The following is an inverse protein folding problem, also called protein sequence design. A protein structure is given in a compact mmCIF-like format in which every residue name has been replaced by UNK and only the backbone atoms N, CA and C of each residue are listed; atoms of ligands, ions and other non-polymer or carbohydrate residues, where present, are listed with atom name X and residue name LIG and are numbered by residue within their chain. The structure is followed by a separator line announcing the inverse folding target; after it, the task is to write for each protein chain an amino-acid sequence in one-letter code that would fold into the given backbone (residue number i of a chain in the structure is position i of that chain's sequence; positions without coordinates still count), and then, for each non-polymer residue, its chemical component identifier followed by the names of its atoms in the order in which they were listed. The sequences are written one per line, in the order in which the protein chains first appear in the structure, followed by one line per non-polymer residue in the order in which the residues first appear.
data_IF_408870748680
#
_entry.id   IF_408870748680
#
_cell.length_a   1.000
_cell.length_b   1.000
_cell.length_c   1.000
_cell.angle_alpha   90.00
_cell.angle_beta   90.00
_cell.angle_gamma   90.00
#
_symmetry.space_group_name_H-M   'P 1'
#
loop_
_entity.id
_entity.type
_entity.pdbx_description
1 polymer ?
#
# COMPACT_ATOMS: atom_id res chain seq x y z
N UNK A 1 -8.99 -18.26 -36.39
CA UNK A 1 -8.72 -17.54 -35.13
C UNK A 1 -9.96 -17.85 -33.92
N UNK A 2 -8.80 -18.68 -33.04
CA UNK A 2 -10.03 -19.20 -31.96
C UNK A 2 -10.90 -18.19 -31.21
N UNK A 3 -12.50 -17.93 -30.51
CA UNK A 3 -13.22 -17.22 -29.74
C UNK A 3 -12.12 -16.89 -28.49
N UNK A 4 -11.87 -17.91 -27.64
CA UNK A 4 -10.82 -17.63 -26.77
C UNK A 4 -9.53 -16.63 -26.58
N UNK A 5 -9.15 -16.16 -27.73
CA UNK A 5 -8.09 -14.71 -27.63
C UNK A 5 -9.10 -13.76 -27.31
N UNK A 6 -10.37 -13.54 -27.12
CA UNK A 6 -10.95 -12.31 -27.05
C UNK A 6 -11.19 -12.03 -25.77
N UNK A 7 -11.43 -12.84 -24.88
CA UNK A 7 -11.67 -12.79 -23.34
C UNK A 7 -10.72 -12.75 -22.39
N UNK A 8 -9.30 -12.24 -22.74
CA UNK A 8 -8.48 -11.46 -21.84
C UNK A 8 -8.54 -9.99 -22.35
N UNK A 9 -9.83 -10.06 -21.70
CA UNK A 9 -10.74 -8.39 -21.57
C UNK A 9 -9.61 -7.81 -20.59
N UNK A 10 -8.95 -6.91 -20.94
CA UNK A 10 -7.95 -5.94 -20.23
C UNK A 10 -8.29 -5.63 -18.82
N UNK A 11 -6.99 -6.61 -18.22
CA UNK A 11 -7.71 -6.67 -16.59
C UNK A 11 -7.78 -5.14 -16.27
N UNK A 12 -6.98 -4.12 -16.62
CA UNK A 12 -7.37 -3.12 -16.43
C UNK A 12 -7.56 -1.73 -17.56
N UNK A 13 -8.83 -0.92 -17.61
CA UNK A 13 -8.68 -0.11 -18.59
C UNK A 13 -7.57 0.68 -18.97
N UNK A 14 -7.46 1.29 -20.35
CA UNK A 14 -6.76 2.20 -20.42
C UNK A 14 -6.94 3.74 -20.07
N UNK A 15 -8.29 3.89 -19.62
CA UNK A 15 -8.79 5.13 -18.74
C UNK A 15 -7.83 5.02 -17.23
N UNK A 16 -8.07 3.94 -17.15
CA UNK A 16 -7.98 3.45 -15.41
C UNK A 16 -6.07 3.77 -15.59
N UNK A 17 -5.58 3.13 -16.55
CA UNK A 17 -3.69 3.21 -16.34
C UNK A 17 -3.51 4.90 -16.92
N UNK A 18 -4.39 5.66 -17.30
CA UNK A 18 -4.02 6.97 -17.17
C UNK A 18 -4.56 7.98 -16.61
N UNK A 19 -5.82 7.40 -15.61
CA UNK A 19 -5.99 7.90 -14.48
C UNK A 19 -5.35 7.89 -13.12
N UNK A 20 -4.92 6.31 -13.38
CA UNK A 20 -3.43 6.51 -12.15
C UNK A 20 -2.17 7.26 -12.36
N UNK A 21 -1.76 7.30 -13.51
CA UNK A 21 -0.30 7.88 -14.01
C UNK A 21 -0.89 9.69 -13.99
N UNK A 22 -1.96 9.80 -13.96
CA UNK A 22 -2.39 11.91 -14.39
C UNK A 22 -2.12 12.07 -12.76
N UNK A 23 -3.50 10.97 -11.84
CA UNK A 23 -3.57 11.29 -10.80
C UNK A 23 -2.49 10.56 -9.71
N UNK A 24 -1.88 9.63 -9.06
CA UNK A 24 -1.61 9.10 -8.48
C UNK A 24 -2.01 8.23 -7.95
N UNK A 25 -3.59 7.92 -8.18
CA UNK A 25 -4.45 7.18 -7.10
C UNK A 25 -5.68 6.52 -8.19
N UNK A 26 -6.07 5.33 -8.29
CA UNK A 26 -7.19 4.76 -8.68
C UNK A 26 -7.98 3.74 -8.58
N UNK A 27 -9.14 3.40 -8.08
CA UNK A 27 -9.97 2.78 -7.69
C UNK A 27 -10.58 1.75 -9.06
N UNK A 28 -10.10 0.45 -8.65
CA UNK A 28 -10.70 -1.00 -9.46
C UNK A 28 -11.33 -1.18 -9.31
N UNK A 29 -12.43 -1.26 -10.18
CA UNK A 29 -14.11 -2.07 -9.29
C UNK A 29 -14.29 -3.33 -9.65
N UNK A 30 -14.49 -4.20 -8.62
CA UNK A 30 -14.55 -5.60 -9.10
C UNK A 30 -13.92 -6.78 -9.98
N UNK A 31 -12.06 -6.54 -9.44
CA UNK A 31 -10.77 -7.29 -10.30
C UNK A 31 -10.01 -7.67 -9.50
N UNK A 32 -10.53 -8.32 -8.36
CA UNK A 32 -10.44 -9.48 -7.48
C UNK A 32 -10.84 -10.41 -6.77
N UNK A 33 -11.29 -11.35 -7.41
CA UNK A 33 -12.34 -12.51 -7.28
C UNK A 33 -12.81 -13.13 -5.87
N UNK A 34 -13.91 -13.36 -5.37
CA UNK A 34 -14.55 -13.79 -4.12
C UNK A 34 -13.91 -14.59 -3.77
N UNK A 35 -12.96 -15.78 -4.16
CA UNK A 35 -12.42 -16.30 -3.80
C UNK A 35 -11.00 -15.72 -3.06
N UNK A 36 -10.43 -15.19 -3.96
CA UNK A 36 -8.96 -14.68 -3.56
C UNK A 36 -9.37 -13.40 -2.54
N UNK A 37 -10.33 -13.03 -2.27
CA UNK A 37 -10.55 -11.83 -0.81
C UNK A 37 -11.02 -13.26 0.17
N UNK A 38 -11.74 -14.27 0.18
CA UNK A 38 -11.67 -15.02 1.30
C UNK A 38 -10.77 -15.78 2.01
N UNK A 39 -9.39 -16.26 0.61
CA UNK A 39 -8.27 -16.84 0.75
C UNK A 39 -7.40 -15.70 1.86
N UNK A 40 -7.49 -14.88 1.13
CA UNK A 40 -6.82 -13.29 1.77
C UNK A 40 -7.24 -12.89 3.55
N UNK A 41 -8.46 -13.55 3.53
CA UNK A 41 -9.51 -13.34 4.92
C UNK A 41 -8.84 -14.23 5.42
N UNK A 42 -8.98 -15.62 5.35
CA UNK A 42 -8.37 -16.89 6.31
C UNK A 42 -6.50 -16.82 6.85
N UNK A 43 -5.80 -16.00 5.81
CA UNK A 43 -4.46 -15.73 5.84
C UNK A 43 -4.13 -14.57 6.67
N UNK A 44 -5.22 -13.45 6.64
CA UNK A 44 -5.04 -12.42 7.65
C UNK A 44 -4.96 -12.55 8.66
N UNK A 45 -6.38 -13.53 9.32
CA UNK A 45 -7.30 -14.17 10.67
C UNK A 45 -5.23 -14.93 10.91
N UNK A 46 -5.13 -15.39 10.26
CA UNK A 46 -4.13 -16.55 10.68
C UNK A 46 -2.70 -15.96 11.49
N UNK A 47 -2.35 -14.87 10.17
CA UNK A 47 -1.33 -13.89 10.39
C UNK A 47 -1.85 -12.92 11.50
N UNK A 48 -2.33 -12.11 12.37
CA UNK A 48 -3.00 -12.07 13.46
C UNK A 48 -2.85 -13.02 14.89
N UNK A 49 -3.33 -14.15 14.42
CA UNK A 49 -3.02 -15.29 15.36
C UNK A 49 -0.95 -15.46 15.57
N UNK A 50 -0.65 -15.39 14.63
CA UNK A 50 0.69 -15.93 14.65
C UNK A 50 1.61 -14.34 13.70
N UNK A 51 1.63 -13.75 14.26
CA UNK A 51 2.11 -12.02 14.21
C UNK A 51 3.90 -12.59 13.96
N UNK A 52 4.27 -11.61 13.00
CA UNK A 52 5.56 -11.16 12.52
C UNK A 52 6.28 -10.34 13.19
N UNK A 53 7.91 -10.51 12.88
CA UNK A 53 8.61 -10.14 13.56
C UNK A 53 8.58 -8.54 13.63
N UNK A 54 8.02 -8.18 13.00
CA UNK A 54 7.56 -6.50 12.82
C UNK A 54 5.96 -6.48 12.98
N UNK A 55 5.42 -6.77 13.69
CA UNK A 55 3.91 -6.52 14.27
C UNK A 55 3.88 -5.89 15.01
N UNK A 56 2.98 -4.81 14.60
CA UNK A 56 2.63 -3.65 15.53
C UNK A 56 1.41 -3.69 16.21
N UNK A 57 0.73 -3.71 17.51
CA UNK A 57 -0.05 -3.23 18.20
C UNK A 57 -0.70 -1.77 18.42
N UNK A 58 -1.44 -1.16 17.77
CA UNK A 58 -1.69 0.52 18.19
C UNK A 58 -2.93 0.40 19.50
N UNK A 59 -2.97 -0.25 20.48
CA UNK A 59 -3.90 0.09 21.22
C UNK A 59 -3.60 0.83 22.40
N UNK A 60 -4.61 2.04 22.67
CA UNK A 60 -4.31 2.95 23.76
C UNK A 60 -5.08 2.96 24.75
N UNK A 61 -6.00 2.18 25.20
CA UNK A 61 -6.54 1.30 26.18
C UNK A 61 -7.24 -0.03 25.78
N UNK A 62 -7.73 -0.88 26.75
CA UNK A 62 -8.51 -1.62 26.33
C UNK A 62 -10.08 -1.56 26.31
N UNK A 63 -10.44 -0.16 26.47
CA UNK A 63 -11.91 -0.10 26.17
C UNK A 63 -11.95 0.80 24.69
N UNK A 64 -10.86 1.19 23.26
CA UNK A 64 -10.43 1.17 22.49
C UNK A 64 -10.99 0.07 21.49
N UNK A 65 -11.03 -0.26 20.40
CA UNK A 65 -10.80 -1.28 19.53
C UNK A 65 -9.69 -1.25 18.82
N UNK A 66 -9.03 -2.52 18.58
CA UNK A 66 -7.42 -3.05 17.88
C UNK A 66 -7.10 -2.08 16.94
N UNK A 67 -6.04 -1.85 16.93
CA UNK A 67 -5.31 -1.65 15.30
C UNK A 67 -3.91 -2.46 15.43
N UNK A 68 -3.89 -3.18 14.84
CA UNK A 68 -3.04 -3.83 14.08
C UNK A 68 -2.45 -3.96 12.76
N UNK A 69 -0.92 -3.89 12.55
CA UNK A 69 -0.56 -3.65 11.31
C UNK A 69 0.82 -4.63 11.47
N UNK A 70 1.29 -5.35 10.23
CA UNK A 70 2.20 -6.27 10.02
C UNK A 70 2.40 -6.36 8.78
N UNK A 71 3.69 -6.54 8.46
CA UNK A 71 4.40 -6.85 6.90
C UNK A 71 5.62 -7.66 6.71
N UNK A 72 5.53 -7.49 5.74
CA UNK A 72 6.74 -8.91 4.94
C UNK A 72 6.46 -10.49 5.46
N UNK A 73 5.27 -10.74 5.68
CA UNK A 73 4.79 -12.38 5.82
C UNK A 73 4.28 -13.17 4.88
N UNK A 74 4.28 -12.27 3.56
CA UNK A 74 3.81 -13.28 2.18
C UNK A 74 5.17 -14.06 2.14
N UNK A 75 5.82 -15.33 2.52
CA UNK A 75 6.34 -15.84 2.28
C UNK A 75 6.11 -16.94 3.16
N UNK A 76 5.49 -16.79 4.30
CA UNK A 76 4.64 -17.52 5.36
C UNK A 76 3.25 -17.63 5.25
N UNK A 77 2.39 -17.27 4.47
CA UNK A 77 1.16 -17.48 4.34
C UNK A 77 0.82 -17.79 2.43
N UNK A 78 1.03 -18.84 2.05
CA UNK A 78 0.60 -19.22 0.79
C UNK A 78 -0.28 -18.23 0.03
N UNK A 79 -1.31 -17.87 0.63
CA UNK A 79 -2.51 -16.66 0.08
C UNK A 79 -1.53 -15.78 -0.42
N UNK A 80 -1.20 -15.31 0.63
CA UNK A 80 -0.03 -14.07 0.45
C UNK A 80 0.55 -14.10 -1.00
N UNK A 81 1.49 -15.50 -0.92
CA UNK A 81 2.58 -15.62 -2.11
C UNK A 81 1.84 -15.52 -2.98
N UNK A 82 1.10 -16.47 -3.46
CA UNK A 82 0.25 -16.36 -4.78
C UNK A 82 -0.17 -15.33 -5.11
N UNK A 83 -0.76 -14.66 -4.54
CA UNK A 83 -1.52 -13.66 -4.58
C UNK A 83 -0.44 -11.99 -5.15
N UNK A 84 0.69 -12.31 -4.15
CA UNK A 84 1.82 -11.52 -4.68
C UNK A 84 2.47 -12.23 -6.19
N UNK A 85 2.36 -13.36 -6.43
CA UNK A 85 3.41 -13.52 -7.41
C UNK A 85 2.78 -13.75 -8.75
N UNK A 86 1.67 -14.98 -8.44
CA UNK A 86 0.96 -15.16 -9.22
C UNK A 86 -0.51 -14.95 -10.15
N UNK A 87 -1.00 -14.14 -9.77
CA UNK A 87 -2.07 -13.74 -9.66
C UNK A 87 -2.60 -13.14 -9.95
N UNK A 88 -3.91 -12.19 -9.93
CA UNK A 88 -4.05 -11.06 -10.80
C UNK A 88 -3.61 -9.65 -10.43
N UNK A 89 -3.02 -9.89 -8.87
CA UNK A 89 -2.37 -8.42 -8.77
C UNK A 89 -1.28 -7.62 -9.47
N UNK A 90 0.02 -9.08 -9.40
CA UNK A 90 0.98 -8.52 -10.34
C UNK A 90 0.93 -7.70 -11.66
N UNK A 91 -0.23 -8.35 -12.24
CA UNK A 91 -0.59 -8.12 -13.93
C UNK A 91 -1.06 -6.58 -14.17
N UNK A 92 -2.34 -6.57 -12.65
CA UNK A 92 -2.82 -5.23 -12.45
C UNK A 92 -1.45 -3.93 -11.82
N UNK A 93 -0.48 -4.46 -11.24
CA UNK A 93 0.50 -3.55 -11.15
C UNK A 93 1.31 -2.90 -12.44
N UNK A 94 1.66 -4.13 -13.05
CA UNK A 94 2.68 -4.36 -14.47
C UNK A 94 2.37 -2.96 -15.26
N UNK A 95 0.66 -3.52 -15.31
CA UNK A 95 -0.11 -2.75 -16.24
C UNK A 95 -0.22 -1.56 -15.84
N UNK A 96 -0.70 -0.81 -14.07
CA UNK A 96 -1.12 0.77 -13.73
C UNK A 96 0.69 1.37 -14.17
N UNK A 97 1.77 0.80 -13.68
CA UNK A 97 3.41 0.72 -13.77
C UNK A 97 3.43 1.42 -15.30
N UNK A 98 2.65 0.68 -16.74
CA UNK A 98 3.40 0.46 -17.94
C UNK A 98 4.34 -0.37 -18.11
N UNK A 99 4.94 -1.54 -17.48
CA UNK A 99 5.97 -2.34 -17.30
C UNK A 99 5.24 -3.79 -17.67
N UNK A 100 6.63 -4.50 -18.55
CA UNK A 100 6.55 -5.79 -18.51
C UNK A 100 7.39 -6.71 -17.34
N UNK A 101 8.10 -6.00 -16.80
CA UNK A 101 8.51 -6.66 -15.79
C UNK A 101 9.00 -5.69 -14.47
N UNK A 102 8.68 -6.62 -13.33
CA UNK A 102 9.11 -5.50 -11.93
C UNK A 102 9.48 -6.48 -10.96
N UNK A 103 8.92 -6.22 -9.76
CA UNK A 103 9.94 -6.85 -8.55
C UNK A 103 8.17 -6.45 -7.29
N UNK A 104 7.77 -7.26 -6.62
CA UNK A 104 7.19 -7.49 -5.59
C UNK A 104 7.87 -6.84 -4.41
N UNK A 105 7.64 -6.15 -3.48
CA UNK A 105 8.61 -5.07 -2.86
C UNK A 105 8.36 -5.71 -1.89
N UNK A 106 6.63 -5.80 -0.64
CA UNK A 106 6.41 -6.52 0.41
C UNK A 106 4.76 -6.07 0.14
N UNK A 107 4.49 -7.27 1.22
CA UNK A 107 2.62 -6.99 1.25
C UNK A 107 3.00 -6.23 3.16
N UNK A 108 1.43 -5.21 3.30
CA UNK A 108 1.21 -4.94 4.71
C UNK A 108 -0.10 -4.94 4.79
N UNK A 109 -0.61 -5.50 6.29
CA UNK A 109 -1.40 -6.11 6.53
C UNK A 109 -1.76 -5.05 7.62
N UNK A 110 -3.53 -4.36 7.15
CA UNK A 110 -4.13 -3.35 8.61
C UNK A 110 -5.44 -3.92 8.58
N UNK A 111 -5.06 -3.61 10.26
CA UNK A 111 -6.87 -4.40 10.92
C UNK A 111 -7.05 -2.89 11.91
N UNK A 112 -7.99 -2.48 11.43
CA UNK A 112 -8.56 -1.59 12.46
C UNK A 112 -10.08 -2.08 13.19
N UNK A 113 -9.92 -2.53 13.97
CA UNK A 113 -11.33 -2.81 14.79
C UNK A 113 -12.01 -1.89 15.44
N UNK A 114 -13.76 -1.97 15.07
CA UNK A 114 -14.46 -1.04 15.37
C UNK A 114 -14.55 -0.27 16.81
N UNK A 115 -14.15 0.94 16.74
CA UNK A 115 -13.60 2.19 18.03
C UNK A 115 -12.70 2.46 18.17
N UNK A 116 -11.71 2.23 16.74
CA UNK A 116 -10.46 2.07 16.95
C UNK A 116 -10.36 3.53 16.34
N UNK A 117 -9.70 4.48 17.44
CA UNK A 117 -9.80 6.14 17.28
C UNK A 117 -8.67 6.77 16.77
N UNK A 118 -7.86 5.62 16.46
CA UNK A 118 -6.46 6.50 15.39
C UNK A 118 -6.45 6.79 14.36
N UNK A 119 -6.33 7.68 13.82
CA UNK A 119 -6.69 8.19 12.55
C UNK A 119 -4.68 7.91 11.72
N UNK A 120 -5.09 7.32 10.60
CA UNK A 120 -3.59 6.95 9.44
C UNK A 120 -3.59 8.80 9.04
N UNK A 121 -2.69 8.93 9.44
CA UNK A 121 -2.39 10.78 9.57
C UNK A 121 -2.04 10.76 8.01
N UNK A 122 -2.13 12.01 7.26
CA UNK A 122 -1.36 12.13 5.74
C UNK A 122 -0.12 11.35 5.69
N UNK A 123 0.39 11.31 5.07
CA UNK A 123 1.93 10.64 4.63
C UNK A 123 1.49 10.02 3.52
N UNK A 124 2.87 10.10 2.56
CA UNK A 124 3.28 9.18 1.21
C UNK A 124 4.32 7.77 1.73
N UNK A 125 4.07 6.91 1.24
CA UNK A 125 4.93 5.61 0.91
C UNK A 125 6.10 5.68 1.62
N UNK A 126 6.73 6.58 0.02
CA UNK A 126 7.85 6.21 -0.38
C UNK A 126 9.47 6.27 0.47
N UNK A 127 9.19 7.76 1.69
CA UNK A 127 9.96 8.09 2.58
C UNK A 127 10.18 6.88 3.76
N UNK A 128 9.39 6.20 3.64
CA UNK A 128 9.54 4.91 4.79
C UNK A 128 10.16 3.77 4.12
N UNK A 129 10.45 3.76 2.72
CA UNK A 129 10.86 2.61 1.97
C UNK A 129 12.44 2.75 1.83
N UNK A 130 13.20 1.61 2.23
CA UNK A 130 14.72 1.21 1.27
C UNK A 130 14.97 1.30 0.44
N UNK A 131 14.28 1.71 -0.33
CA UNK A 131 14.01 2.28 -1.98
C UNK A 131 13.99 2.92 -2.88
N UNK A 132 14.54 3.51 -4.03
CA UNK A 132 13.84 4.21 -5.08
C UNK A 132 13.62 3.87 -6.14
N UNK A 133 12.25 4.07 -6.28
CA UNK A 133 11.58 3.46 -7.65
C UNK A 133 10.62 4.87 -8.17
N UNK A 134 10.81 4.88 -9.32
CA UNK A 134 9.84 5.82 -10.21
C UNK A 134 8.77 5.43 -10.75
N UNK A 135 8.62 4.40 -10.84
CA UNK A 135 7.50 3.34 -11.44
C UNK A 135 6.56 2.26 -10.38
N UNK A 136 6.44 2.46 -9.33
CA UNK A 136 5.65 1.51 -8.19
C UNK A 136 4.20 2.13 -7.71
N UNK A 137 3.69 0.94 -7.38
CA UNK A 137 2.55 1.49 -6.98
C UNK A 137 1.93 -0.01 -5.67
N UNK A 138 1.30 0.65 -4.78
CA UNK A 138 0.13 0.11 -3.59
C UNK A 138 -1.06 -0.62 -3.93
N UNK A 139 -1.30 -1.85 -4.28
CA UNK A 139 -2.61 -2.35 -4.32
C UNK A 139 -3.31 -2.41 -3.04
N UNK A 140 -3.67 -1.43 -2.28
CA UNK A 140 -4.75 -1.75 -1.27
C UNK A 140 -5.75 -2.59 -1.37
N UNK A 141 -6.03 -3.36 -1.00
CA UNK A 141 -6.98 -4.72 -1.27
C UNK A 141 -8.01 -4.50 0.24
N UNK A 142 -9.36 -4.09 -0.35
CA UNK A 142 -10.12 -3.94 1.06
C UNK A 142 -10.54 -5.70 1.45
N UNK A 143 -10.65 -6.03 2.66
CA UNK A 143 -11.55 -7.73 2.74
C UNK A 143 -12.87 -7.00 3.20
N UNK A 144 -13.26 -6.06 3.65
CA UNK A 144 -14.32 -5.69 4.32
C UNK A 144 -14.91 -4.60 3.40
N UNK A 145 -16.13 -3.86 3.43
CA UNK A 145 -16.75 -3.40 3.16
C UNK A 145 -16.41 -1.38 3.72
N UNK A 146 -16.00 -0.87 2.85
CA UNK A 146 -15.26 0.44 3.37
C UNK A 146 -16.27 1.71 2.97
N UNK A 147 -17.01 2.12 3.97
CA UNK A 147 -17.52 3.39 3.16
C UNK A 147 -17.43 4.47 3.36
N UNK A 148 -17.77 5.89 2.73
CA UNK A 148 -16.77 6.90 2.62
C UNK A 148 -16.57 7.60 3.72
N UNK A 149 -16.94 7.49 4.95
CA UNK A 149 -16.65 8.23 6.10
C UNK A 149 -15.50 7.63 6.83
N UNK A 150 -14.86 6.08 6.38
CA UNK A 150 -13.71 5.35 6.83
C UNK A 150 -12.55 5.07 5.78
N UNK A 151 -13.13 5.40 4.33
CA UNK A 151 -12.39 5.27 3.32
C UNK A 151 -11.34 5.47 3.27
N UNK A 152 -10.07 5.62 2.59
CA UNK A 152 -9.02 6.28 2.41
C UNK A 152 -9.03 7.38 1.34
N UNK A 153 -8.07 8.62 2.07
CA UNK A 153 -8.25 9.86 1.11
C UNK A 153 -6.68 9.95 0.56
N UNK A 154 -7.07 10.60 -0.79
CA UNK A 154 -6.00 10.53 -1.17
C UNK A 154 -6.03 12.30 -2.00
N UNK A 155 -4.60 12.77 -1.64
CA UNK A 155 -4.66 14.26 -2.57
C UNK A 155 -3.85 13.94 -4.15
N UNK A 156 -4.81 13.85 -5.16
CA UNK A 156 -5.16 13.23 -6.75
C UNK A 156 -3.36 14.29 -6.96
N UNK A 157 -2.91 14.16 -7.86
CA UNK A 157 -1.77 14.47 -8.62
C UNK A 157 -0.26 14.58 -7.42
N UNK A 158 -0.75 14.60 -6.38
CA UNK A 158 0.33 14.86 -5.19
C UNK A 158 1.86 13.91 -5.25
N UNK A 159 1.90 12.87 -5.98
CA UNK A 159 2.98 12.10 -6.19
C UNK A 159 4.02 12.46 -7.68
N UNK A 160 3.22 13.56 -8.18
CA UNK A 160 3.79 15.14 -9.02
C UNK A 160 5.02 15.99 -8.31
N UNK A 161 4.19 16.36 -6.92
CA UNK A 161 5.26 16.99 -6.22
C UNK A 161 6.81 16.76 -5.93
N UNK A 162 7.37 17.95 -6.35
CA UNK A 162 8.84 17.77 -6.39
C UNK A 162 9.24 17.49 -5.06
N UNK A 163 8.37 17.59 -4.23
CA UNK A 163 9.15 17.82 -2.51
C UNK A 163 9.19 16.23 -2.16
N UNK A 164 9.95 15.60 -1.30
CA UNK A 164 10.13 14.63 -0.40
C UNK A 164 9.87 15.21 0.78
N UNK A 165 9.24 14.67 1.73
CA UNK A 165 8.93 14.65 2.88
C UNK A 165 9.47 13.72 3.67
N UNK A 166 9.56 14.42 4.90
CA UNK A 166 10.38 13.86 6.35
C UNK A 166 8.89 12.96 6.60
N UNK A 167 8.53 11.68 7.11
CA UNK A 167 7.57 10.54 7.18
C UNK A 167 7.73 10.65 8.90
N UNK A 168 6.30 10.42 9.09
CA UNK A 168 5.70 10.94 10.84
C UNK A 168 5.62 9.59 11.01
N UNK A 169 5.80 9.15 12.22
CA UNK A 169 5.39 7.97 13.19
C UNK A 169 3.91 8.03 13.16
N UNK A 170 3.39 7.08 13.25
CA UNK A 170 2.00 6.75 13.41
C UNK A 170 1.19 7.09 14.88
N UNK A 171 1.91 6.41 15.55
CA UNK A 171 1.82 6.63 17.15
C UNK A 171 1.31 7.74 17.53
N UNK A 172 2.47 8.61 17.29
CA UNK A 172 2.01 9.82 17.95
C UNK A 172 2.34 11.40 16.57
N UNK A 173 2.59 11.17 15.70
CA UNK A 173 2.40 11.84 14.87
C UNK A 173 3.87 12.72 14.70
N UNK A 174 4.82 12.36 15.80
CA UNK A 174 6.07 12.99 15.52
C UNK A 174 7.01 12.78 13.84
N UNK A 175 7.48 13.56 13.60
CA UNK A 175 8.71 13.48 12.85
C UNK A 175 9.71 12.43 13.00
N UNK A 176 10.63 11.56 12.03
CA UNK A 176 11.26 10.49 12.24
C UNK A 176 12.69 11.45 12.93
N UNK A 177 12.67 12.75 12.00
CA UNK A 177 14.16 13.38 12.51
C UNK A 177 13.17 15.21 12.30
N UNK A 178 13.80 15.99 12.59
CA UNK A 178 13.66 17.36 12.46
C UNK A 178 14.19 17.74 11.27
N UNK A 179 15.15 17.45 10.72
CA UNK A 179 15.79 18.23 9.55
C UNK A 179 16.34 16.77 8.76
N UNK A 180 16.51 16.97 7.41
CA UNK A 180 17.25 16.09 6.60
C UNK A 180 17.27 16.52 5.43
N UNK A 181 18.62 16.46 4.86
CA UNK A 181 18.91 16.99 3.44
C UNK A 181 18.46 16.85 2.30
N UNK A 182 17.98 16.95 1.37
CA UNK A 182 16.74 16.86 0.41
C UNK A 182 15.17 16.50 0.83
N UNK A 183 15.11 16.69 2.02
CA UNK A 183 13.67 16.23 2.52
C UNK A 183 13.42 17.45 3.00
N UNK A 184 11.76 17.53 3.41
CA UNK A 184 11.01 18.94 3.77
C UNK A 184 10.41 18.80 5.38
N UNK A 185 9.56 19.06 5.62
CA UNK A 185 8.45 18.33 6.86
C UNK A 185 7.28 18.31 5.72
N UNK A 186 6.55 17.42 5.84
CA UNK A 186 5.15 17.30 5.41
C UNK A 186 4.29 18.84 6.31
N UNK A 187 3.54 19.20 5.32
CA UNK A 187 2.64 20.23 5.40
C UNK A 187 1.49 19.70 6.61
N UNK A 188 1.39 20.68 7.72
CA UNK A 188 0.32 20.57 8.61
C UNK A 188 -1.21 19.86 7.97
N UNK A 189 -1.56 19.18 8.71
CA UNK A 189 -2.91 17.84 8.73
C UNK A 189 -3.90 19.35 8.20
N UNK A 190 -4.25 20.22 8.70
CA UNK A 190 -5.29 21.09 8.82
C UNK A 190 -5.24 21.70 7.20
N UNK A 191 -4.22 22.06 7.38
CA UNK A 191 -3.87 23.15 5.61
C UNK A 191 -4.13 21.83 4.54
N UNK A 192 -3.16 20.47 4.52
CA UNK A 192 -3.68 19.00 3.52
C UNK A 192 -5.57 19.14 3.41
N UNK A 193 -6.00 19.19 4.66
CA UNK A 193 -7.41 18.49 4.83
C UNK A 193 -8.08 19.66 4.31
N UNK A 194 -7.93 20.72 3.76
CA UNK A 194 -8.53 21.79 3.29
C UNK A 194 -8.04 22.18 1.45
N UNK A 195 -7.18 20.82 0.85
CA UNK A 195 -6.50 20.65 -0.39
C UNK A 195 -8.17 20.32 -0.99
N UNK A 196 -8.36 20.91 -2.55
CA UNK A 196 -9.33 20.99 -3.29
C UNK A 196 -9.46 19.56 -3.95
N UNK A 197 -7.70 18.59 -4.12
CA UNK A 197 -7.48 17.70 -4.75
C UNK A 197 -7.92 16.65 -3.61
N UNK A 198 -8.48 16.72 -2.58
CA UNK A 198 -8.52 15.25 -1.69
C UNK A 198 -9.84 14.70 -2.66
N UNK A 199 -9.58 13.41 -2.61
CA UNK A 199 -10.58 12.27 -3.03
C UNK A 199 -10.84 11.44 -1.60
N UNK A 200 -12.08 10.99 -2.08
CA UNK A 200 -12.22 9.26 -1.03
C UNK A 200 -12.27 8.48 -1.95
N UNK A 201 -12.13 7.12 -1.57
CA UNK A 201 -12.26 6.07 -2.20
C UNK A 201 -12.57 4.58 -1.32
N UNK A 202 -14.29 4.90 -1.28
CA UNK A 202 -14.71 3.99 -0.34
C UNK A 202 -14.58 2.91 -1.64
N UNK A 203 -14.84 1.76 -0.90
CA UNK A 203 -14.09 0.25 -1.53
C UNK A 203 -15.05 -0.70 -0.60
N UNK A 204 -15.18 -1.89 -1.95
CA UNK A 204 -16.01 -3.28 -1.41
C UNK A 204 -15.39 -4.23 -1.40
N UNK A 205 -14.76 -5.26 -1.02
CA UNK A 205 -14.30 -6.65 -1.11
C UNK A 205 -14.34 -6.68 -2.74
N UNK A 206 -13.38 -6.85 -3.22
CA UNK A 206 -13.27 -7.18 -4.60
C UNK A 206 -12.92 -5.98 -5.15
N UNK A 207 -12.74 -4.75 -4.96
CA UNK A 207 -12.11 -3.64 -5.41
C UNK A 207 -10.62 -3.53 -5.04
N UNK A 208 -10.05 -2.27 -5.90
CA UNK A 208 -8.44 -2.18 -5.48
C UNK A 208 -8.52 -1.05 -5.38
N UNK A 209 -7.81 -0.58 -4.60
CA UNK A 209 -8.15 1.61 -3.88
C UNK A 209 -5.96 1.05 -5.04
N UNK A 210 -5.48 1.70 -5.87
CA UNK A 210 -4.10 1.58 -6.36
C UNK A 210 -3.47 3.27 -6.25
N UNK A 211 -2.57 2.89 -5.63
CA UNK A 211 -1.38 4.64 -5.57
C UNK A 211 0.10 4.57 -5.51
N UNK A 212 0.40 5.27 -6.08
CA UNK A 212 1.78 5.68 -6.00
C UNK A 212 2.48 5.99 -4.65
N UNK A 213 3.58 5.46 -4.70
CA UNK A 213 4.02 5.53 -3.11
C UNK A 213 4.55 6.94 -2.50
N UNK A 214 4.73 7.95 -3.53
CA UNK A 214 4.54 9.43 -3.56
C UNK A 214 3.30 9.69 -3.19
N UNK A 215 1.91 9.06 -3.63
CA UNK A 215 0.53 9.70 -3.29
C UNK A 215 0.46 9.99 -1.78
N UNK A 216 0.05 11.38 -1.36
CA UNK A 216 -0.54 11.89 -0.29
C UNK A 216 -1.81 10.97 -0.01
N UNK A 217 -1.46 10.40 1.17
CA UNK A 217 -2.95 9.56 1.44
C UNK A 217 -3.01 9.88 3.09
N UNK A 218 -4.31 9.30 3.78
CA UNK A 218 -4.57 9.18 4.98
C UNK A 218 -5.89 8.51 5.11
N UNK A 219 -6.57 8.02 6.35
CA UNK A 219 -7.30 7.38 6.91
C UNK A 219 -8.61 7.40 8.00
N UNK A 220 -9.45 8.06 8.14
CA UNK A 220 -9.98 8.22 8.97
C UNK A 220 -10.04 7.18 10.17
N UNK A 221 -10.05 7.81 11.39
CA UNK A 221 -10.32 7.17 12.28
C UNK A 221 -11.97 6.29 12.18
N UNK A 222 -12.14 4.90 13.44
CA UNK A 222 -13.59 4.28 12.91
C UNK A 222 -13.83 4.73 14.50
N UNK A 223 -15.23 4.78 14.48
CA UNK A 223 -16.05 4.81 15.06
C UNK A 223 -16.97 3.37 16.00
N UNK A 224 -17.33 2.96 17.34
CA UNK A 224 -17.97 1.51 17.37
C UNK A 224 -18.68 1.40 16.61
N UNK A 225 -19.88 2.30 15.48
CA UNK A 225 -20.81 1.83 15.00
C UNK A 225 -20.34 1.46 13.63
N UNK A 226 -18.84 1.42 13.00
CA UNK A 226 -18.46 1.22 11.89
C UNK A 226 -17.88 0.11 12.05
N UNK A 227 -17.73 -0.68 11.02
CA UNK A 227 -17.71 -2.54 10.71
C UNK A 227 -16.34 -2.21 10.71
N UNK A 228 -15.53 -3.44 10.84
CA UNK A 228 -14.20 -4.05 11.04
C UNK A 228 -13.96 -3.65 9.15
N UNK A 229 -12.40 -3.18 9.76
CA UNK A 229 -11.58 -2.86 8.47
C UNK A 229 -10.49 -3.56 8.41
N UNK A 230 -10.60 -4.55 7.49
CA UNK A 230 -9.20 -5.35 7.07
C UNK A 230 -8.53 -5.24 5.78
N UNK A 231 -7.59 -4.74 5.42
CA UNK A 231 -7.08 -4.22 4.06
C UNK A 231 -5.71 -5.39 4.23
N UNK A 232 -5.32 -6.30 2.56
CA UNK A 232 -3.84 -6.18 2.69
C UNK A 232 -2.91 -5.30 1.28
N UNK A 233 -2.45 -4.58 1.38
CA UNK A 233 -1.80 -3.84 0.52
C UNK A 233 -0.70 -4.26 0.30
N UNK A 234 -0.20 -4.83 -0.75
CA UNK A 234 0.86 -4.85 -1.73
C UNK A 234 1.74 -4.45 -2.75
N UNK A 235 2.97 -4.33 -2.54
CA UNK A 235 3.51 -3.24 -3.02
C UNK A 235 4.62 -3.52 -4.19
N UNK A 236 4.87 -2.93 -5.22
CA UNK A 236 5.45 -3.55 -6.61
C UNK A 236 6.34 -2.10 -7.02
N UNK A 237 7.13 -2.47 -7.30
CA UNK A 237 8.07 -1.88 -8.09
C UNK A 237 8.67 -2.03 -9.60
N UNK A 238 9.15 -0.80 -10.26
CA UNK A 238 9.06 -1.70 -11.59
C UNK A 238 10.90 -2.26 -10.91
N UNK A 239 11.63 -3.31 -12.50
CA UNK A 239 13.04 -3.44 -12.40
C UNK A 239 14.01 -2.44 -12.72
N UNK A 240 13.85 -1.32 -12.49
CA UNK A 240 14.98 -0.77 -12.44
C UNK A 240 14.84 0.06 -10.66
N UNK A 241 14.24 -0.53 -10.02
CA UNK A 241 13.91 0.22 -8.63
C UNK A 241 15.40 -0.36 -7.97
N UNK A 242 16.18 0.71 -7.06
CA UNK A 242 17.57 0.75 -6.46
C UNK A 242 17.18 0.46 -5.40
N UNK A 243 18.18 -0.01 -4.15
CA UNK A 243 18.40 0.30 -2.96
C UNK A 243 18.88 1.26 -2.36
N UNK A 244 17.84 1.67 -1.17
CA UNK A 244 18.30 3.35 -0.75
C UNK A 244 18.47 3.15 0.73
N UNK A 245 19.14 4.02 1.09
CA UNK A 245 19.34 4.27 2.42
C UNK A 245 18.58 5.62 2.86
N UNK A 246 18.29 5.68 3.57
CA UNK A 246 17.65 6.70 4.63
C UNK A 246 17.74 7.33 5.81
N UNK A 247 17.65 8.87 6.24
CA UNK A 247 18.62 9.28 7.55
C UNK A 247 18.03 8.70 8.74
N UNK A 248 16.89 7.70 8.67
CA UNK A 248 15.58 6.96 9.48
C UNK A 248 15.79 5.53 9.51
N UNK A 249 15.42 4.94 10.35
CA UNK A 249 14.87 3.15 10.22
C UNK A 249 13.84 3.24 9.18
N UNK A 250 13.85 2.25 8.22
CA UNK A 250 12.82 2.23 7.49
C UNK A 250 11.93 1.33 7.80
N UNK A 251 10.61 1.22 6.95
CA UNK A 251 9.98 0.48 7.21
C UNK A 251 9.13 -0.61 6.08
N UNK A 252 9.35 -1.62 6.14
CA UNK A 252 9.70 -2.42 6.82
C UNK A 252 11.25 -2.53 7.17
N UNK A 253 12.08 -2.77 8.25
CA UNK A 253 13.22 -2.87 8.37
C UNK A 253 14.31 -3.73 7.84
N UNK A 254 14.46 -3.58 6.65
CA UNK A 254 14.99 -4.81 5.88
C UNK A 254 16.57 -5.12 6.07
N UNK A 255 17.18 -5.04 7.01
CA UNK A 255 18.42 -5.21 7.52
C UNK A 255 18.98 -6.65 6.81
N UNK A 256 20.29 -6.32 7.06
CA UNK A 256 20.91 -7.09 6.77
C UNK A 256 20.97 -7.71 4.79
N UNK A 257 20.92 -7.01 3.84
CA UNK A 257 20.67 -7.08 2.70
C UNK A 257 22.31 -6.74 2.01
N UNK A 258 22.67 -7.64 0.92
CA UNK A 258 23.95 -7.49 0.95
C UNK A 258 23.91 -6.49 -0.10
N UNK A 259 23.10 -5.98 -0.56
CA UNK A 259 22.50 -4.23 -1.84
C UNK A 259 23.17 -3.45 -0.96
N UNK A 260 24.26 -2.66 -1.65
CA UNK A 260 25.14 -1.29 -1.57
C UNK A 260 23.72 -0.34 -2.00
N UNK A 261 23.27 0.99 -1.58
CA UNK A 261 23.10 2.05 -2.10
C UNK A 261 22.86 2.47 -3.42
N UNK A 262 21.88 2.32 -4.77
CA UNK A 262 22.32 2.59 -5.93
C UNK A 262 22.25 0.70 -6.77
N UNK A 263 22.34 -0.56 -6.30
CA UNK A 263 22.37 -1.31 -6.31
C UNK A 263 20.67 -1.83 -7.21
N UNK A 264 20.47 -2.54 -7.72
CA UNK A 264 18.70 -2.78 -8.32
C UNK A 264 18.71 -4.00 -7.25
N UNK A 265 17.22 -4.28 -7.15
CA UNK A 265 16.77 -5.11 -6.27
C UNK A 265 17.17 -6.53 -6.48
N UNK A 266 17.94 -7.23 -6.56
CA UNK A 266 17.69 -8.59 -7.01
C UNK A 266 18.54 -9.24 -5.98
N UNK A 267 17.59 -9.79 -5.12
CA UNK A 267 17.62 -10.18 -4.22
C UNK A 267 16.56 -11.00 -3.93
N UNK A 268 16.55 -12.28 -3.42
CA UNK A 268 15.42 -13.42 -2.95
C UNK A 268 13.94 -12.69 -2.24
N UNK A 269 14.32 -11.61 -1.55
CA UNK A 269 12.89 -11.09 -0.92
C UNK A 269 12.29 -9.94 -1.78
N UNK A 270 12.93 -9.63 -3.00
CA UNK A 270 12.24 -8.54 -3.89
C UNK A 270 12.13 -9.62 -5.18
N UNK A 271 11.12 -10.63 -5.26
CA UNK A 271 10.72 -11.38 -6.57
C UNK A 271 10.82 -10.71 -7.78
N UNK A 272 10.79 -11.36 -8.84
CA UNK A 272 10.68 -10.61 -9.95
C UNK A 272 9.08 -10.65 -10.25
N UNK A 273 8.16 -10.01 -10.90
CA UNK A 273 7.11 -10.22 -11.14
C UNK A 273 7.44 -9.71 -12.63
N UNK A 274 6.55 -10.66 -13.57
CA UNK A 274 6.83 -10.30 -15.28
C UNK A 274 5.15 -10.25 -15.63
N UNK A 275 4.61 -9.48 -16.83
CA UNK A 275 3.51 -9.86 -17.78
C UNK A 275 3.46 -11.16 -17.87
N UNK A 276 1.90 -11.64 -17.82
CA UNK A 276 1.77 -12.86 -19.04
C UNK A 276 1.61 -12.53 -20.22
#
# INVERSE_FOLDING_TARGET
MSFENRQQAQLVSSQAIDEYQNNGVVLLRNVVSRQTIDELSIALEENMKSPGIWANEYAANSQQGRFFDDYVNWSRFDAYKTNALEGVLPQIALALMRKDTGHFFHEHVLVKEPGNNQVTPWHNDEPYYGIDSYDNVSLWVPLDPIPEKIALRAITGSHKWSKKFIPRKFKDQTPYVLNADSYEPLPDSELLDRSSEINSFPAMPGDIVAFHFRTLHSAPATTTHDGRRRVVSFRYTDSTAQWATRPWKTSPPLDALSLQPGDLLIDDRFPVIRRN
#
